data_IF_118256310724
#
_entry.id   IF_118256310724
#
_cell.length_a   1.000
_cell.length_b   1.000
_cell.length_c   1.000
_cell.angle_alpha   90.00
_cell.angle_beta   90.00
_cell.angle_gamma   90.00
#
_symmetry.space_group_name_H-M   'P 1'
#
loop_
_entity.id
_entity.type
_entity.pdbx_description
1 polymer ?
#
# COMPACT_ATOMS: atom_id res chain seq x y z
N UNK A 1 -20.95 -16.21 7.11
CA UNK A 1 -20.85 -15.31 8.08
C UNK A 1 -19.70 -14.07 8.09
N UNK A 2 -20.42 -12.75 7.99
CA UNK A 2 -19.71 -11.89 7.66
C UNK A 2 -18.71 -11.13 9.17
N UNK A 3 -17.46 -11.93 9.30
CA UNK A 3 -16.79 -11.33 10.38
C UNK A 3 -16.59 -9.51 10.15
N UNK A 4 -16.92 -9.05 11.21
CA UNK A 4 -17.01 -7.52 12.02
C UNK A 4 -15.43 -7.62 11.79
N UNK A 5 -14.96 -6.72 10.78
CA UNK A 5 -13.49 -6.29 10.74
C UNK A 5 -13.55 -5.61 12.51
N UNK A 6 -12.53 -5.84 13.31
CA UNK A 6 -12.80 -4.90 14.45
C UNK A 6 -11.80 -3.41 14.45
N UNK A 7 -12.61 -2.57 15.20
CA UNK A 7 -11.73 -0.98 15.17
C UNK A 7 -10.32 -0.77 14.69
N UNK A 8 -10.57 -0.03 13.44
CA UNK A 8 -8.72 0.54 13.00
C UNK A 8 -8.31 1.46 13.15
N UNK A 9 -8.21 1.63 14.60
CA UNK A 9 -7.39 2.85 15.14
C UNK A 9 -6.37 3.14 14.80
N UNK A 10 -5.72 2.65 13.48
CA UNK A 10 -4.30 3.05 13.27
C UNK A 10 -4.92 4.31 11.64
N UNK A 11 -6.18 3.61 11.48
CA UNK A 11 -6.54 4.38 10.02
C UNK A 11 -6.12 5.66 9.46
N UNK A 12 -6.54 6.65 10.28
CA UNK A 12 -6.70 8.12 10.14
C UNK A 12 -5.04 8.49 10.34
N UNK A 13 -4.48 7.81 10.92
CA UNK A 13 -2.72 7.77 10.61
C UNK A 13 -2.33 7.82 9.82
N UNK A 14 -2.26 6.31 9.31
CA UNK A 14 -1.50 5.48 8.02
C UNK A 14 -2.51 6.93 6.82
N UNK A 15 -3.50 7.08 6.90
CA UNK A 15 -3.93 7.49 5.56
C UNK A 15 -2.74 9.28 5.94
N UNK A 16 -3.02 10.06 6.56
CA UNK A 16 -2.00 10.90 6.70
C UNK A 16 -0.31 10.70 5.95
N UNK A 17 -0.07 9.94 6.52
CA UNK A 17 1.28 9.61 6.36
C UNK A 17 0.86 9.25 4.91
N UNK A 18 0.36 8.55 4.32
CA UNK A 18 -0.28 8.43 2.85
C UNK A 18 -0.41 9.67 1.82
N UNK A 19 -0.81 10.59 2.48
CA UNK A 19 -1.19 11.85 1.79
C UNK A 19 0.15 12.68 2.32
N UNK A 20 1.40 12.39 3.23
CA UNK A 20 2.32 13.14 3.43
C UNK A 20 3.27 12.60 1.99
N UNK A 21 3.70 11.19 1.49
CA UNK A 21 3.95 10.81 0.79
C UNK A 21 3.25 11.08 -0.73
N UNK A 22 1.99 11.26 -0.77
CA UNK A 22 1.39 11.87 -2.22
C UNK A 22 2.33 13.11 -2.66
N UNK A 23 1.86 14.02 -1.77
CA UNK A 23 2.53 15.61 -2.02
C UNK A 23 3.68 15.66 -2.17
N UNK A 24 4.67 14.79 -1.36
CA UNK A 24 6.30 14.40 -1.26
C UNK A 24 6.67 14.38 -2.71
N UNK A 25 5.94 13.33 -3.52
CA UNK A 25 6.40 12.51 -4.66
C UNK A 25 6.00 13.68 -5.21
N UNK A 26 4.92 14.74 -5.40
CA UNK A 26 4.68 15.39 -6.93
C UNK A 26 5.86 16.51 -6.27
N UNK A 27 6.66 16.76 -5.41
CA UNK A 27 7.88 17.74 -5.44
C UNK A 27 8.84 17.13 -5.76
N UNK A 28 9.31 15.92 -6.01
CA UNK A 28 10.48 14.85 -6.25
C UNK A 28 11.55 14.89 -5.31
N UNK A 29 12.24 16.20 -5.15
CA UNK A 29 13.06 16.44 -4.30
C UNK A 29 12.66 17.01 -2.71
N UNK A 30 12.95 16.29 -1.77
CA UNK A 30 12.93 16.57 -0.39
C UNK A 30 14.47 17.07 0.64
N UNK A 31 14.65 17.94 1.05
CA UNK A 31 15.76 18.32 2.22
C UNK A 31 14.97 18.02 3.38
N UNK A 32 15.99 17.10 3.84
CA UNK A 32 15.93 16.36 5.06
C UNK A 32 16.99 16.29 5.94
N UNK A 33 17.49 16.38 7.34
CA UNK A 33 18.55 16.20 7.61
C UNK A 33 19.53 16.38 7.26
N UNK A 34 20.10 17.39 6.68
CA UNK A 34 21.24 18.12 6.42
C UNK A 34 21.30 16.97 4.81
N UNK A 35 20.41 16.13 4.26
CA UNK A 35 20.76 15.20 3.37
C UNK A 35 19.57 15.79 1.48
N UNK A 36 19.98 15.21 0.55
CA UNK A 36 18.70 15.51 -0.38
C UNK A 36 18.36 13.98 -0.12
N UNK A 37 17.05 13.86 -0.37
CA UNK A 37 16.33 12.75 -0.88
C UNK A 37 15.48 12.95 -2.06
N UNK A 38 15.72 11.84 -2.82
CA UNK A 38 15.09 11.71 -4.03
C UNK A 38 13.86 10.64 -4.09
N UNK A 39 12.74 10.86 -4.08
CA UNK A 39 11.80 9.96 -4.48
C UNK A 39 11.61 9.44 -5.60
N UNK A 40 11.21 8.43 -5.76
CA UNK A 40 10.62 7.53 -6.95
C UNK A 40 9.69 8.22 -7.50
N UNK A 41 9.53 8.34 -8.89
CA UNK A 41 7.70 9.05 -9.38
C UNK A 41 6.55 8.07 -8.92
N UNK A 42 5.32 8.24 -8.88
CA UNK A 42 4.05 7.80 -8.60
C UNK A 42 4.06 7.16 -10.13
N UNK A 43 3.74 5.72 -10.04
CA UNK A 43 3.24 5.14 -11.57
C UNK A 43 1.88 5.38 -11.73
N UNK A 44 1.66 5.66 -12.52
CA UNK A 44 0.05 5.70 -12.90
C UNK A 44 -0.65 4.68 -13.94
N UNK A 45 -1.35 3.52 -13.60
CA UNK A 45 -1.62 2.40 -14.28
C UNK A 45 -3.05 3.00 -15.37
N UNK A 46 -2.46 3.42 -16.47
CA UNK A 46 -3.80 3.97 -17.44
C UNK A 46 -4.68 2.68 -18.31
N UNK A 47 -4.14 1.49 -17.51
CA UNK A 47 -5.03 0.74 -18.16
C UNK A 47 -4.70 -0.60 -17.30
N UNK A 48 -6.42 -1.27 -16.82
CA UNK A 48 -6.68 -2.18 -16.17
C UNK A 48 -5.24 -3.00 -16.00
N UNK A 49 -5.36 -3.92 -17.42
CA UNK A 49 -3.85 -4.72 -18.20
C UNK A 49 -2.60 -4.55 -17.17
N UNK A 50 -2.20 -3.52 -17.37
CA UNK A 50 -0.98 -2.67 -16.63
C UNK A 50 -1.18 -3.19 -14.98
N UNK A 51 -2.17 -2.78 -14.32
CA UNK A 51 -2.01 -2.69 -13.09
C UNK A 51 -2.59 -4.05 -12.30
N UNK A 52 -2.99 -4.86 -13.44
CA UNK A 52 -3.07 -6.23 -13.24
C UNK A 52 -1.61 -7.27 -13.55
N UNK A 53 -1.17 -7.05 -14.64
CA UNK A 53 0.09 -7.49 -14.39
C UNK A 53 1.30 -6.89 -13.41
N UNK A 54 0.57 -5.59 -13.00
CA UNK A 54 1.73 -5.34 -11.76
C UNK A 54 1.37 -6.45 -10.46
N UNK A 55 0.04 -5.94 -9.90
CA UNK A 55 -0.30 -6.95 -9.26
C UNK A 55 0.23 -8.41 -8.88
N UNK A 56 0.02 -8.91 -10.15
CA UNK A 56 0.35 -10.81 -10.76
C UNK A 56 1.96 -10.32 -10.50
N UNK A 57 2.73 -10.28 -10.90
CA UNK A 57 4.27 -9.62 -9.96
C UNK A 57 4.14 -9.79 -9.29
N UNK A 58 3.72 -8.83 -8.73
CA UNK A 58 4.01 -8.20 -6.64
C UNK A 58 3.96 -9.90 -5.91
N UNK A 59 2.69 -10.56 -6.24
CA UNK A 59 2.31 -11.49 -5.66
C UNK A 59 3.62 -12.75 -5.81
N UNK A 60 3.10 -13.14 -6.90
CA UNK A 60 4.17 -14.44 -7.64
C UNK A 60 5.79 -14.12 -6.89
N UNK A 61 6.17 -13.03 -7.14
CA UNK A 61 7.73 -12.71 -6.61
C UNK A 61 7.90 -12.99 -5.01
N UNK A 62 6.61 -12.84 -4.69
CA UNK A 62 6.90 -12.96 -3.05
C UNK A 62 6.04 -14.37 -2.31
N UNK A 63 5.62 -15.38 -3.67
CA UNK A 63 5.01 -16.37 -3.37
C UNK A 63 3.19 -16.82 -2.84
N UNK A 64 2.86 -15.23 -3.11
CA UNK A 64 1.02 -15.38 -3.07
C UNK A 64 0.43 -16.08 -3.99
N UNK A 65 -0.56 -15.58 -3.94
CA UNK A 65 -1.74 -16.31 -4.55
C UNK A 65 -1.89 -15.28 -5.86
N UNK A 66 -1.80 -14.42 -6.98
CA UNK A 66 -2.02 -13.95 -7.79
C UNK A 66 -3.56 -13.16 -7.88
N UNK A 67 -3.91 -12.00 -6.92
CA UNK A 67 -5.46 -11.33 -6.90
C UNK A 67 -5.56 -11.06 -8.45
N UNK A 68 -7.00 -11.16 -8.60
CA UNK A 68 -7.71 -10.48 -9.85
C UNK A 68 -7.90 -8.65 -9.54
N UNK A 69 -7.41 -7.70 -10.57
CA UNK A 69 -7.88 -6.25 -10.63
C UNK A 69 -9.21 -6.40 -11.81
N UNK A 70 -10.26 -5.74 -10.92
CA UNK A 70 -10.98 -5.00 -11.84
C UNK A 70 -11.21 -3.46 -10.99
N UNK A 71 -12.05 -2.93 -12.75
CA UNK A 71 -12.71 -1.43 -12.52
C UNK A 71 -13.90 -1.58 -11.13
N UNK A 72 -13.99 -0.86 -10.30
CA UNK A 72 -14.98 -0.57 -9.24
C UNK A 72 -16.28 0.51 -9.92
N UNK A 73 -17.21 0.04 -10.11
CA UNK A 73 -18.59 1.04 -10.24
C UNK A 73 -18.65 2.12 -9.53
N UNK A 74 -18.70 3.23 -9.97
CA UNK A 74 -19.04 4.81 -9.24
C UNK A 74 -17.44 5.17 -8.40
N UNK A 75 -17.53 6.40 -7.32
CA UNK A 75 -16.52 7.14 -7.36
C UNK A 75 -15.89 6.58 -5.77
N UNK A 76 -16.37 5.11 -5.26
CA UNK A 76 -15.94 4.83 -3.82
C UNK A 76 -14.30 4.55 -4.10
N UNK A 77 -13.89 4.79 -3.11
CA UNK A 77 -12.32 4.20 -2.86
C UNK A 77 -12.07 3.00 -3.58
N UNK A 78 -10.81 2.23 -3.73
CA UNK A 78 -10.37 1.36 -4.21
C UNK A 78 -10.53 0.38 -3.04
N UNK A 79 -10.37 -0.38 -2.90
CA UNK A 79 -10.57 -1.92 -2.28
C UNK A 79 -10.19 -3.23 -2.18
N UNK A 80 -9.51 -3.95 -1.35
CA UNK A 80 -9.24 -5.13 -1.52
C UNK A 80 -10.54 -6.12 -0.75
N UNK A 81 -10.99 -7.04 -1.25
CA UNK A 81 -11.98 -7.73 -1.80
C UNK A 81 -11.35 -9.50 -0.76
N UNK A 82 -11.44 -9.66 -0.20
CA UNK A 82 -10.45 -11.06 0.62
C UNK A 82 -11.48 -12.40 0.88
N UNK A 83 -12.84 -12.40 -0.16
CA UNK A 83 -13.33 -12.80 -0.37
C UNK A 83 -13.44 -14.02 -1.36
N UNK A 84 -13.07 -13.19 -2.89
CA UNK A 84 -12.80 -13.51 -4.09
C UNK A 84 -11.17 -13.08 -4.81
N UNK A 85 -10.35 -12.51 -3.76
CA UNK A 85 -8.88 -12.71 -3.72
C UNK A 85 -8.93 -11.02 -4.88
N UNK A 86 -9.58 -10.33 -4.62
CA UNK A 86 -10.05 -9.11 -5.99
C UNK A 86 -9.84 -7.70 -4.95
N UNK A 87 -8.97 -6.89 -5.67
CA UNK A 87 -9.05 -5.47 -5.67
C UNK A 87 -9.70 -4.73 -6.94
N UNK A 88 -10.35 -4.23 -6.20
CA UNK A 88 -11.63 -3.26 -7.04
C UNK A 88 -11.22 -1.84 -7.36
N UNK A 89 -10.18 -1.34 -7.99
CA UNK A 89 -9.88 0.05 -8.59
C UNK A 89 -11.05 1.00 -9.17
N UNK A 90 -10.84 1.94 -8.07
CA UNK A 90 -11.61 3.43 -8.35
C UNK A 90 -11.35 4.03 -9.64
N UNK A 91 -12.22 4.62 -10.76
CA UNK A 91 -12.43 4.62 -11.80
C UNK A 91 -11.37 5.33 -11.73
N UNK A 92 -10.61 6.51 -11.72
CA UNK A 92 -9.45 7.15 -11.90
C UNK A 92 -8.41 6.80 -12.38
N UNK A 93 -8.26 5.59 -12.26
CA UNK A 93 -6.84 4.87 -12.32
C UNK A 93 -6.13 5.06 -10.81
N UNK A 94 -5.48 3.50 -10.69
CA UNK A 94 -4.50 3.23 -9.64
C UNK A 94 -3.15 4.02 -9.16
N UNK A 95 -2.65 4.26 -8.73
CA UNK A 95 -1.84 4.48 -8.58
C UNK A 95 -0.59 3.15 -8.02
N UNK A 96 0.87 3.48 -7.73
CA UNK A 96 1.37 2.24 -7.05
C UNK A 96 0.92 2.43 -6.05
N UNK A 97 1.41 3.19 -4.88
CA UNK A 97 1.13 3.67 -3.73
C UNK A 97 -0.18 2.91 -3.51
N UNK A 98 -1.80 3.34 -4.72
CA UNK A 98 -2.96 2.48 -4.34
C UNK A 98 -3.16 0.96 -4.48
N UNK A 99 -2.43 0.47 -5.41
CA UNK A 99 -2.27 -0.86 -5.37
C UNK A 99 -1.35 -1.50 -4.65
N UNK A 100 -0.48 -1.48 -4.28
CA UNK A 100 0.01 -1.44 -2.95
C UNK A 100 -0.03 -1.57 -1.75
N UNK A 101 -1.21 -0.46 -1.38
CA UNK A 101 -2.46 -0.60 -0.27
C UNK A 101 -2.68 -1.59 -0.19
N UNK A 102 -3.93 -2.32 -1.07
CA UNK A 102 -4.54 -3.08 -1.22
C UNK A 102 -3.79 -4.40 -1.32
N UNK A 103 -2.58 -4.20 -2.01
CA UNK A 103 -1.90 -5.81 -2.12
C UNK A 103 -1.61 -6.09 -0.46
N UNK A 104 -1.16 -4.93 0.52
CA UNK A 104 -0.77 -5.06 1.56
C UNK A 104 -1.71 -6.24 2.71
N UNK A 105 -3.25 -5.52 2.24
CA UNK A 105 -4.80 -6.27 2.53
C UNK A 105 -4.58 -7.70 2.53
N UNK A 106 -4.12 -8.19 1.07
CA UNK A 106 -4.35 -9.02 0.42
C UNK A 106 -3.05 -10.03 0.99
N UNK A 107 -1.92 -9.49 1.06
CA UNK A 107 -0.74 -10.25 2.09
C UNK A 107 -0.92 -10.95 3.54
N UNK A 108 -1.47 -9.57 4.10
CA UNK A 108 -2.00 -9.53 5.77
C UNK A 108 -3.40 -11.04 5.89
N UNK A 109 -4.47 -10.46 4.33
CA UNK A 109 -5.20 -11.96 4.83
C UNK A 109 -5.03 -13.09 4.90
N UNK A 110 -3.77 -13.43 3.60
CA UNK A 110 -3.29 -14.94 3.61
C UNK A 110 -2.71 -15.25 4.99
N UNK A 111 -2.02 -14.18 5.47
CA UNK A 111 -1.12 -14.77 7.01
C UNK A 111 -2.16 -14.81 7.84
N UNK A 112 -3.23 -14.10 8.46
CA UNK A 112 -3.86 -14.01 9.34
C UNK A 112 -5.08 -12.54 8.91
N UNK A 113 -6.57 -13.96 9.49
CA UNK A 113 -7.67 -12.81 9.34
C UNK A 113 -8.00 -12.20 10.64
N UNK A 114 -7.57 -12.31 11.31
CA UNK A 114 -8.26 -12.12 12.95
C UNK A 114 -7.02 -10.43 13.31
N UNK A 115 -6.55 -10.26 12.49
CA UNK A 115 -5.46 -8.51 12.56
C UNK A 115 -6.68 -7.14 12.02
N UNK A 116 -6.18 -6.10 12.60
CA UNK A 116 -6.38 -4.75 12.50
C UNK A 116 -6.21 -4.31 10.96
N UNK A 117 -7.11 -3.98 9.86
CA UNK A 117 -6.95 -3.55 8.99
C UNK A 117 -5.53 -2.86 8.21
N UNK A 118 -5.44 -1.72 9.32
CA UNK A 118 -4.08 -0.76 9.06
C UNK A 118 -3.18 -1.40 10.31
N UNK A 119 -3.20 -2.26 11.01
CA UNK A 119 -2.03 -2.99 12.12
C UNK A 119 -0.89 -3.34 11.83
N UNK A 120 0.05 -3.36 12.79
CA UNK A 120 1.59 -3.35 12.33
C UNK A 120 2.24 -4.57 11.14
N UNK A 121 1.16 -5.44 10.60
CA UNK A 121 1.48 -6.71 9.53
C UNK A 121 1.01 -5.46 8.82
N UNK A 122 0.38 -4.99 8.53
CA UNK A 122 -0.08 -4.28 7.45
C UNK A 122 1.10 -3.67 6.69
N UNK A 123 1.12 -2.13 8.00
CA UNK A 123 2.82 -1.52 7.64
C UNK A 123 3.82 -1.90 7.12
N UNK A 124 3.62 -3.11 7.56
CA UNK A 124 5.27 -3.64 7.60
C UNK A 124 4.93 -4.41 5.86
N UNK A 125 4.02 -5.56 5.52
CA UNK A 125 3.61 -5.34 4.12
C UNK A 125 4.14 -4.25 3.02
N UNK A 126 3.19 -3.27 3.53
CA UNK A 126 3.28 -2.11 2.84
C UNK A 126 4.54 -1.55 2.40
N UNK A 127 5.37 -0.95 3.03
CA UNK A 127 6.73 -0.75 3.10
C UNK A 127 7.61 -1.84 2.36
N UNK A 128 7.09 -3.08 2.80
CA UNK A 128 7.83 -4.18 2.04
C UNK A 128 7.44 -4.13 0.33
N UNK A 129 6.38 -4.32 0.32
CA UNK A 129 5.83 -4.13 -0.95
C UNK A 129 6.62 -2.78 -2.01
N UNK A 130 6.61 -1.43 -1.05
CA UNK A 130 7.05 -0.06 -1.91
C UNK A 130 8.32 -0.38 -2.23
N UNK A 131 9.29 -1.06 -1.33
CA UNK A 131 11.08 -1.13 -1.86
C UNK A 131 10.85 -2.07 -2.59
N UNK A 132 10.01 -3.37 -2.37
CA UNK A 132 10.60 -4.16 -3.77
C UNK A 132 9.81 -3.99 -5.25
N UNK A 133 8.69 -3.18 -5.17
CA UNK A 133 8.22 -2.84 -6.54
C UNK A 133 8.99 -1.63 -6.76
N UNK A 134 10.14 -1.22 -6.23
CA UNK A 134 11.13 -0.01 -6.98
C UNK A 134 10.88 1.33 -6.46
N UNK A 135 10.21 1.30 -5.12
CA UNK A 135 10.37 2.47 -4.85
C UNK A 135 11.14 2.49 -3.02
N UNK A 136 12.07 1.75 -2.94
CA UNK A 136 13.04 1.89 -1.69
C UNK A 136 12.64 3.39 -0.99
N UNK A 137 12.74 4.76 -1.83
CA UNK A 137 12.34 5.98 -1.01
C UNK A 137 11.83 5.66 -0.34
N UNK A 138 10.39 6.17 -1.39
CA UNK A 138 8.90 6.45 -0.72
C UNK A 138 8.39 5.07 0.05
N UNK A 139 9.42 4.02 0.58
CA UNK A 139 9.35 3.18 1.78
C UNK A 139 9.39 3.51 3.02
N UNK A 140 11.09 4.00 2.54
CA UNK A 140 11.71 5.06 3.68
C UNK A 140 10.87 6.09 4.52
N UNK A 141 10.57 6.74 3.43
CA UNK A 141 9.71 8.18 4.16
C UNK A 141 8.30 7.92 4.34
N UNK A 142 7.81 6.51 4.30
CA UNK A 142 6.68 6.49 4.82
C UNK A 142 6.85 6.03 6.20
N UNK A 143 8.02 5.29 6.39
CA UNK A 143 8.30 4.64 7.82
C UNK A 143 8.40 5.73 8.76
N UNK A 144 9.17 6.91 8.47
CA UNK A 144 9.34 8.06 8.66
C UNK A 144 8.18 8.98 9.20
N UNK A 145 6.79 9.11 7.74
CA UNK A 145 6.25 9.46 8.22
C UNK A 145 5.57 8.96 9.95
N UNK A 146 5.27 7.75 9.41
CA UNK A 146 4.73 7.19 10.41
C UNK A 146 5.31 6.95 11.80
N UNK A 147 5.99 7.03 11.93
CA UNK A 147 6.99 7.08 13.13
C UNK A 147 7.10 8.48 13.97
N UNK A 148 6.75 9.65 13.30
CA UNK A 148 6.13 11.22 13.68
C UNK A 148 4.90 11.16 13.89
N UNK A 149 3.99 9.94 13.43
CA UNK A 149 2.59 9.97 13.81
C UNK A 149 2.36 9.00 15.03
N UNK A 150 3.68 8.55 16.05
CA UNK A 150 3.72 7.29 16.32
C UNK A 150 3.20 5.83 16.19
N UNK A 151 3.17 5.55 15.51
CA UNK A 151 2.38 4.37 14.39
C UNK A 151 4.06 3.48 14.55
N UNK A 152 3.97 2.50 15.49
CA UNK A 152 4.99 1.54 15.62
C UNK A 152 5.25 0.30 14.34
N UNK A 153 6.00 0.93 13.33
CA UNK A 153 5.91 -0.16 12.34
C UNK A 153 7.21 -1.24 12.56
N UNK A 154 7.16 -2.70 12.62
CA UNK A 154 8.75 -3.29 12.52
C UNK A 154 9.85 -2.95 12.00
N UNK A 155 11.14 -3.50 12.44
CA UNK A 155 11.84 -3.97 11.41
C UNK A 155 12.30 -4.62 10.35
N UNK A 156 11.86 -4.10 9.03
CA UNK A 156 12.47 -5.41 8.50
C UNK A 156 13.02 -6.71 9.01
N UNK A 157 12.57 -7.82 8.68
CA UNK A 157 13.57 -8.62 8.66
C UNK A 157 14.33 -8.89 7.47
N UNK A 158 15.71 -8.95 7.83
CA UNK A 158 17.13 -8.83 7.02
C UNK A 158 17.05 -9.83 6.50
#
# INVERSE_FOLDING_TARGET
MCGVQGPDPDRDAVYDGERRLEQAVDVGALRAFGRSWQLEPEQRFRTLAAAQTFATLACLERGAAPVLVRHRAGDRKSHYSPADATIALASWGGTRLTLVHELAHHFVAEESRDQPSHGPAWRTRMLELLAHNGAPQQATFLRLAWAELELATPRPQG
#
